data_IF_495931565306
#
_entry.id   IF_495931565306
#
_cell.length_a   1.000
_cell.length_b   1.000
_cell.length_c   1.000
_cell.angle_alpha   90.00
_cell.angle_beta   90.00
_cell.angle_gamma   90.00
#
_symmetry.space_group_name_H-M   'P 1'
#
loop_
_entity.id
_entity.type
_entity.pdbx_description
1 polymer ?
#
# COMPACT_ATOMS: atom_id res chain seq x y z
N UNK A 1 -2.31 -2.13 -12.63
CA UNK A 1 -1.74 -1.05 -11.51
C UNK A 1 -2.61 -1.87 -9.94
N UNK A 2 -2.25 -1.49 -8.90
CA UNK A 2 -2.44 -2.45 -7.43
C UNK A 2 -2.93 -1.29 -6.73
N UNK A 3 -4.29 -1.00 -6.06
CA UNK A 3 -4.58 -0.26 -4.96
C UNK A 3 -4.41 -0.45 -3.40
N UNK A 4 -3.75 -0.21 -2.61
CA UNK A 4 -3.92 -0.36 -0.89
C UNK A 4 -4.28 0.76 -0.51
N UNK A 5 -5.07 0.11 0.47
CA UNK A 5 -5.02 1.54 1.49
C UNK A 5 -3.91 1.00 3.33
N UNK A 6 -3.54 2.10 3.77
CA UNK A 6 -3.03 1.69 4.98
C UNK A 6 -3.96 1.61 5.92
N UNK A 7 -3.93 0.42 6.44
CA UNK A 7 -5.12 0.58 7.75
C UNK A 7 -4.38 0.76 9.20
N UNK A 8 -2.76 1.20 9.26
CA UNK A 8 -2.65 1.68 10.32
C UNK A 8 -0.90 1.60 10.12
N UNK A 9 0.16 2.54 10.75
CA UNK A 9 1.91 2.59 10.53
C UNK A 9 1.81 2.17 12.01
N UNK A 10 3.34 1.94 11.56
CA UNK A 10 4.16 1.72 12.86
C UNK A 10 4.43 2.94 13.43
N UNK A 11 4.75 2.53 14.98
CA UNK A 11 4.93 3.55 15.53
C UNK A 11 6.55 4.18 15.42
N UNK A 12 6.53 5.65 15.26
CA UNK A 12 7.65 6.32 14.49
C UNK A 12 7.43 6.46 12.94
N UNK A 13 6.74 6.16 12.25
CA UNK A 13 6.28 5.77 10.95
C UNK A 13 5.15 6.81 10.40
N UNK A 14 5.57 7.92 10.06
CA UNK A 14 4.71 9.17 9.22
C UNK A 14 4.33 8.76 7.66
N UNK A 15 5.11 7.87 7.29
CA UNK A 15 5.31 8.00 5.63
C UNK A 15 3.77 7.32 5.06
N UNK A 16 3.18 6.88 5.59
CA UNK A 16 1.47 6.60 5.67
C UNK A 16 0.77 7.31 6.02
N UNK A 17 -0.75 7.60 5.74
CA UNK A 17 -1.81 8.12 6.31
C UNK A 17 -2.92 6.46 6.58
N UNK A 18 -3.17 6.25 7.71
CA UNK A 18 -4.17 5.11 8.13
C UNK A 18 -5.67 5.54 7.56
N UNK A 19 -5.85 4.63 6.61
CA UNK A 19 -7.48 5.36 5.47
C UNK A 19 -7.18 5.43 4.54
N UNK A 20 -5.80 6.08 3.96
CA UNK A 20 -5.72 6.61 2.66
C UNK A 20 -4.75 5.82 1.82
N UNK A 21 -5.66 5.62 0.59
CA UNK A 21 -5.12 4.95 -0.66
C UNK A 21 -3.84 5.38 -1.41
N UNK A 22 -3.17 3.98 -1.62
CA UNK A 22 -1.90 4.37 -2.36
C UNK A 22 -1.66 3.29 -3.68
N UNK A 23 -1.51 4.07 -4.76
CA UNK A 23 -1.92 3.34 -5.86
C UNK A 23 -0.24 2.70 -6.51
N UNK A 24 -0.01 1.43 -6.95
CA UNK A 24 1.06 1.23 -7.61
C UNK A 24 1.59 0.06 -8.72
N UNK A 25 2.57 -0.41 -8.41
CA UNK A 25 2.85 -2.06 -9.44
C UNK A 25 3.48 -2.72 -8.20
N UNK A 26 2.62 -3.96 -8.94
CA UNK A 26 2.97 -5.17 -7.62
C UNK A 26 5.10 -5.40 -8.53
N UNK A 27 5.67 -6.51 -7.55
CA UNK A 27 7.28 -6.75 -8.47
C UNK A 27 6.19 -8.23 -8.52
N UNK A 28 7.72 -8.48 -9.24
CA UNK A 28 6.79 -10.06 -9.99
C UNK A 28 6.44 -11.10 -9.33
N UNK A 29 6.83 -11.36 -8.19
CA UNK A 29 6.67 -12.09 -7.37
C UNK A 29 5.10 -12.11 -6.66
N UNK A 30 4.51 -10.82 -6.50
CA UNK A 30 3.29 -10.53 -6.16
C UNK A 30 3.42 -9.77 -4.44
N UNK A 31 4.68 -10.02 -3.85
CA UNK A 31 5.28 -9.74 -2.57
C UNK A 31 5.16 -8.52 -2.26
N UNK A 32 5.54 -7.27 -2.96
CA UNK A 32 5.19 -5.91 -2.61
C UNK A 32 5.06 -5.41 -3.90
N UNK A 33 4.26 -3.73 -3.47
CA UNK A 33 3.80 -2.85 -4.35
C UNK A 33 5.20 -1.60 -4.39
N UNK A 34 4.78 -1.50 -5.34
CA UNK A 34 6.17 0.04 -5.73
C UNK A 34 5.63 1.19 -5.79
N UNK A 35 5.00 1.92 -4.38
CA UNK A 35 4.22 2.94 -4.78
C UNK A 35 4.84 4.24 -4.41
N UNK A 36 4.28 5.16 -4.30
CA UNK A 36 4.96 6.33 -3.60
C UNK A 36 4.27 6.38 -1.94
N UNK A 37 4.46 7.42 -1.26
CA UNK A 37 4.62 7.79 -0.20
C UNK A 37 3.63 9.24 0.16
N UNK A 38 3.15 9.40 1.42
CA UNK A 38 2.92 9.92 1.60
C UNK A 38 3.41 11.98 1.15
N UNK A 39 4.84 11.43 1.08
CA UNK A 39 5.57 13.06 0.74
C UNK A 39 6.23 12.83 -0.69
N UNK A 40 5.71 11.64 -1.71
CA UNK A 40 5.66 11.77 -2.69
C UNK A 40 7.06 10.35 -2.62
N UNK A 41 7.62 9.94 -2.16
CA UNK A 41 9.25 9.12 -2.17
C UNK A 41 8.72 7.74 -2.79
N UNK A 42 9.63 7.53 -3.92
CA UNK A 42 9.60 5.93 -4.17
C UNK A 42 9.43 5.05 -2.95
N UNK A 43 8.75 3.97 -2.50
CA UNK A 43 8.75 3.21 -1.73
C UNK A 43 7.86 1.19 -2.07
N UNK A 44 8.66 0.49 -1.15
CA UNK A 44 8.25 -0.70 -1.56
C UNK A 44 7.76 -1.03 0.02
N UNK A 45 6.20 -1.39 -0.62
CA UNK A 45 4.85 -1.99 0.68
C UNK A 45 5.11 -3.33 0.78
N UNK A 46 5.35 -3.91 1.35
CA UNK A 46 5.36 -5.86 1.45
C UNK A 46 4.14 -5.85 2.30
N UNK A 47 3.12 -6.99 1.89
CA UNK A 47 1.88 -7.22 2.00
C UNK A 47 1.84 -8.16 3.37
N UNK A 48 2.85 -8.79 3.58
CA UNK A 48 3.21 -10.04 4.72
C UNK A 48 3.68 -9.34 5.44
N UNK A 49 4.78 -8.61 5.64
CA UNK A 49 5.74 -7.81 6.49
C UNK A 49 6.10 -6.74 5.88
N UNK A 50 5.23 -5.70 5.98
CA UNK A 50 5.35 -4.41 5.68
C UNK A 50 5.78 -3.23 6.71
N UNK A 51 7.75 -2.92 6.95
CA UNK A 51 8.16 -2.06 7.56
C UNK A 51 7.35 -0.59 8.28
N UNK A 52 6.69 -0.26 7.46
CA UNK A 52 6.23 0.70 7.48
C UNK A 52 4.55 1.00 8.61
N UNK A 53 3.64 -0.27 8.36
CA UNK A 53 2.31 -0.53 8.74
C UNK A 53 2.21 -1.65 8.27
N UNK A 54 -0.02 -1.68 8.38
CA UNK A 54 -0.56 -2.21 8.05
C UNK A 54 -1.25 -1.96 6.45
N UNK A 55 -1.28 -3.01 5.66
CA UNK A 55 -1.50 -2.47 4.22
C UNK A 55 -2.47 -3.62 3.62
N UNK A 56 -3.49 -3.29 3.27
CA UNK A 56 -5.04 -3.94 2.70
C UNK A 56 -5.33 -4.09 0.65
N UNK A 57 -5.01 -4.70 -0.09
CA UNK A 57 -5.17 -4.54 -1.00
C UNK A 57 -6.69 -4.27 -1.29
N UNK A 58 -7.31 -3.40 -1.75
CA UNK A 58 -8.54 -2.44 -2.52
C UNK A 58 -8.78 -3.51 -3.41
N UNK A 59 -9.39 -4.29 -3.38
CA UNK A 59 -9.58 -5.05 -4.79
C UNK A 59 -11.23 -4.34 -5.13
N UNK A 60 -10.76 -3.74 -6.54
CA UNK A 60 -12.13 -3.30 -7.11
C UNK A 60 -12.74 -4.57 -7.25
N UNK A 61 -14.21 -4.97 -6.15
CA UNK A 61 -14.89 -5.89 -6.56
C UNK A 61 -15.59 -5.23 -8.23
N UNK A 62 -15.69 -6.00 -8.99
CA UNK A 62 -16.30 -5.92 -10.10
C UNK A 62 -17.45 -5.02 -9.80
N UNK A 63 -17.50 -3.67 -10.43
CA UNK A 63 -19.29 -3.48 -10.78
C UNK A 63 -19.54 -3.88 -11.86
N UNK A 64 -20.14 -5.41 -11.40
CA UNK A 64 -21.08 -6.05 -12.67
C UNK A 64 -21.94 -4.59 -12.70
N UNK A 65 -22.24 -3.91 -13.49
CA UNK A 65 -23.61 -3.33 -14.37
C UNK A 65 -23.81 -3.91 -15.65
#
# INVERSE_FOLDING_TARGET
MITIECTGTRPGINWFTPGKTYSGYSDADGQAIHTKDDFGRDTFVFFAASLHGTFTEVKNSDITE
#
